data_IF_500532015422
#
_entry.id   IF_500532015422
#
_cell.length_a   1.000
_cell.length_b   1.000
_cell.length_c   1.000
_cell.angle_alpha   90.00
_cell.angle_beta   90.00
_cell.angle_gamma   90.00
#
_symmetry.space_group_name_H-M   'P 1'
#
loop_
_entity.id
_entity.type
_entity.pdbx_description
1 polymer ?
#
# COMPACT_ATOMS: atom_id res chain seq x y z
N UNK A 1 -8.41 21.82 7.93
CA UNK A 1 -9.04 22.60 7.26
C UNK A 1 -10.73 21.90 7.63
N UNK A 2 -11.21 23.05 8.12
CA UNK A 2 -13.11 22.61 8.20
C UNK A 2 -13.57 22.50 6.75
N UNK A 3 -14.50 22.13 6.92
CA UNK A 3 -15.94 21.95 5.36
C UNK A 3 -15.66 23.31 4.84
N UNK A 4 -15.34 23.96 3.52
CA UNK A 4 -15.84 25.38 3.09
C UNK A 4 -14.71 25.58 3.37
N UNK A 5 -13.49 25.39 3.84
CA UNK A 5 -12.13 25.98 4.50
C UNK A 5 -11.21 26.12 3.10
N UNK A 6 -10.21 27.35 3.09
CA UNK A 6 -9.59 26.94 1.77
C UNK A 6 -8.45 27.17 2.59
N UNK A 7 -7.26 26.92 2.19
CA UNK A 7 -5.69 26.42 2.76
C UNK A 7 -4.97 27.93 1.89
N UNK A 8 -4.05 28.12 2.85
CA UNK A 8 -3.09 29.41 2.15
C UNK A 8 -2.64 28.78 1.14
N UNK A 9 -2.21 29.80 0.31
CA UNK A 9 -1.82 29.05 -1.07
C UNK A 9 0.11 28.93 -0.60
N UNK A 10 0.05 27.66 -1.21
CA UNK A 10 1.00 26.95 -1.64
C UNK A 10 2.58 27.38 -2.60
N UNK A 11 3.34 27.44 -2.32
CA UNK A 11 4.49 27.17 -3.79
C UNK A 11 4.69 26.07 -4.21
N UNK A 12 3.92 25.54 -5.48
CA UNK A 12 4.63 24.51 -6.05
C UNK A 12 5.70 24.65 -7.30
N UNK A 13 6.52 23.69 -7.31
CA UNK A 13 7.07 24.24 -9.03
C UNK A 13 5.97 24.84 -10.32
N UNK A 14 6.63 25.19 -10.13
CA UNK A 14 5.69 25.85 -11.81
C UNK A 14 4.65 26.70 -11.15
N UNK A 15 4.53 26.97 -10.32
CA UNK A 15 2.82 27.84 -9.78
C UNK A 15 2.67 27.93 -8.16
N UNK A 16 1.15 28.39 -7.79
CA UNK A 16 0.64 28.07 -6.53
C UNK A 16 -0.18 27.23 -6.69
N UNK A 17 -0.44 26.45 -5.57
CA UNK A 17 -1.36 25.55 -5.27
C UNK A 17 -2.27 26.02 -4.16
N UNK A 18 -3.97 26.13 -4.25
CA UNK A 18 -4.79 26.62 -3.49
C UNK A 18 -5.55 25.16 -3.16
N UNK A 19 -5.94 24.45 -2.07
CA UNK A 19 -6.96 23.47 -2.08
C UNK A 19 -8.07 23.98 -1.18
N UNK A 20 -9.36 23.25 -1.54
CA UNK A 20 -10.61 23.49 -0.87
C UNK A 20 -10.71 22.27 0.13
N UNK A 21 -11.41 21.94 0.89
CA UNK A 21 -12.08 21.23 1.68
C UNK A 21 -13.88 21.10 0.96
N UNK A 22 -14.13 20.94 0.21
CA UNK A 22 -15.78 20.49 -0.01
C UNK A 22 -16.78 20.03 1.43
N UNK A 23 -16.18 18.81 1.17
CA UNK A 23 -16.67 18.13 2.21
C UNK A 23 -15.97 16.95 2.79
N UNK A 24 -16.37 16.72 4.37
CA UNK A 24 -15.27 15.91 4.71
C UNK A 24 -16.55 14.19 5.66
N UNK A 25 -16.75 13.28 5.03
CA UNK A 25 -17.28 12.34 5.41
C UNK A 25 -16.72 11.31 6.31
N UNK A 26 -16.83 11.40 7.82
CA UNK A 26 -16.50 10.12 8.21
C UNK A 26 -17.62 9.46 7.57
N UNK A 27 -16.56 8.32 6.75
CA UNK A 27 -16.52 7.11 6.58
C UNK A 27 -17.08 6.29 7.65
N UNK A 28 -18.22 5.89 8.31
CA UNK A 28 -18.48 4.34 9.24
C UNK A 28 -17.56 3.38 8.84
N UNK A 29 -16.60 3.35 8.42
CA UNK A 29 -15.50 2.32 8.20
C UNK A 29 -15.59 1.28 9.50
N UNK A 30 -16.98 0.58 9.08
CA UNK A 30 -17.02 -0.91 10.38
C UNK A 30 -15.71 -1.45 9.97
N UNK A 31 -14.69 -1.57 10.58
CA UNK A 31 -13.56 -2.48 10.44
C UNK A 31 -14.40 -3.89 9.79
N UNK A 32 -14.08 -3.90 8.70
CA UNK A 32 -14.75 -5.12 8.35
C UNK A 32 -14.50 -6.15 9.03
N UNK A 33 -15.19 -7.56 9.14
CA UNK A 33 -14.80 -8.46 10.11
C UNK A 33 -13.64 -9.11 8.95
N UNK A 34 -12.25 -8.39 8.81
CA UNK A 34 -11.57 -9.17 7.82
C UNK A 34 -10.97 -10.72 8.55
N UNK A 35 -10.76 -11.57 7.81
CA UNK A 35 -10.53 -12.64 8.18
C UNK A 35 -9.12 -13.14 8.42
N UNK A 36 -8.14 -12.49 7.76
CA UNK A 36 -6.63 -12.25 7.23
C UNK A 36 -6.43 -10.29 7.21
N UNK A 37 -4.88 -10.26 8.33
CA UNK A 37 -4.28 -9.12 8.20
C UNK A 37 -2.72 -9.37 8.05
N UNK A 38 -2.47 -8.22 6.74
CA UNK A 38 -1.11 -8.49 6.92
C UNK A 38 -0.69 -7.55 7.39
N UNK A 39 0.72 -7.49 8.21
CA UNK A 39 1.27 -6.55 8.90
C UNK A 39 2.82 -6.65 8.81
N UNK A 40 3.60 -5.65 8.69
CA UNK A 40 4.93 -5.53 8.85
C UNK A 40 5.84 -5.63 10.37
N UNK A 41 6.90 -6.31 10.52
CA UNK A 41 7.32 -6.50 12.09
C UNK A 41 8.90 -5.31 11.38
N UNK A 42 9.43 -3.98 11.98
CA UNK A 42 10.79 -3.82 11.36
C UNK A 42 11.35 -3.37 13.07
N UNK A 43 12.66 -4.19 13.21
CA UNK A 43 13.83 -4.37 14.12
C UNK A 43 14.70 -3.15 14.09
N UNK A 44 14.83 -2.08 14.90
CA UNK A 44 15.72 -1.90 14.45
C UNK A 44 16.32 -1.15 15.57
N UNK A 45 18.06 -0.87 15.70
CA UNK A 45 18.78 -0.46 17.01
C UNK A 45 17.79 0.98 17.46
N UNK A 46 17.39 0.94 18.37
CA UNK A 46 16.91 2.31 19.36
C UNK A 46 17.90 3.88 18.70
N UNK A 47 17.08 4.42 18.03
CA UNK A 47 17.75 5.51 17.96
C UNK A 47 17.05 6.91 17.58
N UNK A 48 16.89 7.87 18.12
CA UNK A 48 15.88 9.17 18.30
C UNK A 48 15.99 9.14 17.05
N UNK A 49 16.92 9.48 15.92
CA UNK A 49 16.99 10.18 14.58
C UNK A 49 16.25 9.15 13.99
N UNK A 50 16.72 7.79 14.18
CA UNK A 50 15.77 6.52 13.22
C UNK A 50 14.07 6.94 13.20
N UNK A 51 13.89 7.06 14.75
CA UNK A 51 12.04 7.00 15.23
C UNK A 51 11.96 7.99 14.03
N UNK A 52 12.34 9.43 14.20
CA UNK A 52 12.25 10.89 13.50
C UNK A 52 12.29 10.84 11.69
N UNK A 53 12.75 9.97 10.97
CA UNK A 53 12.84 9.56 9.97
C UNK A 53 11.86 8.65 9.40
N UNK A 54 11.73 7.76 10.28
CA UNK A 54 10.06 6.91 10.02
C UNK A 54 9.11 7.59 10.13
N UNK A 55 9.03 8.87 11.45
CA UNK A 55 7.98 9.30 11.58
C UNK A 55 7.56 9.93 10.29
N UNK A 56 8.45 10.61 10.18
CA UNK A 56 8.50 12.04 8.83
C UNK A 56 7.88 11.40 7.06
N UNK A 57 8.88 10.08 7.15
CA UNK A 57 9.01 9.28 5.45
C UNK A 57 8.18 8.16 5.61
N UNK A 58 7.87 7.42 6.12
CA UNK A 58 6.91 6.08 5.94
C UNK A 58 5.71 6.73 6.11
N UNK A 59 5.15 6.19 4.62
CA UNK A 59 3.48 6.27 4.21
C UNK A 59 2.72 5.12 3.80
N UNK A 60 3.35 4.34 3.58
CA UNK A 60 3.07 2.88 3.12
C UNK A 60 3.59 1.78 3.50
N UNK A 61 3.33 0.99 3.55
CA UNK A 61 4.34 -0.73 4.03
C UNK A 61 5.73 -0.94 2.95
N UNK A 62 5.34 -0.27 1.46
CA UNK A 62 6.40 -0.85 0.94
C UNK A 62 7.82 -0.06 1.34
N UNK A 63 7.41 1.13 1.81
CA UNK A 63 8.65 2.24 2.04
C UNK A 63 9.70 1.51 3.38
N UNK A 64 9.10 0.47 3.83
CA UNK A 64 9.99 -0.28 4.70
C UNK A 64 10.98 -0.98 4.46
N UNK A 65 11.26 -1.62 2.92
CA UNK A 65 12.06 -1.87 2.47
C UNK A 65 13.11 -1.26 2.05
N UNK A 66 12.77 0.12 1.42
CA UNK A 66 13.79 1.00 1.51
C UNK A 66 14.85 1.38 2.76
N UNK A 67 13.52 1.33 3.75
CA UNK A 67 14.81 1.68 5.17
C UNK A 67 15.59 0.46 5.32
N UNK A 68 15.16 -0.55 5.21
CA UNK A 68 15.59 -1.85 5.42
C UNK A 68 16.87 -2.25 4.71
N UNK A 69 16.82 -2.12 3.50
CA UNK A 69 18.46 -1.94 2.66
C UNK A 69 19.30 -0.62 2.89
N UNK A 70 18.75 0.91 3.36
CA UNK A 70 19.87 1.53 3.90
C UNK A 70 20.20 1.62 5.33
N UNK A 71 19.71 0.86 6.22
CA UNK A 71 19.60 0.90 7.73
C UNK A 71 20.65 0.03 7.72
N UNK A 72 21.71 -0.01 8.80
CA UNK A 72 22.46 -1.22 9.17
C UNK A 72 21.68 -2.06 10.15
N UNK A 73 22.10 -3.35 10.38
CA UNK A 73 21.33 -4.13 11.35
C UNK A 73 19.42 -3.91 11.96
N UNK A 74 19.29 -3.70 10.77
CA UNK A 74 17.44 -4.14 10.69
C UNK A 74 17.09 -5.36 9.84
N UNK A 75 16.03 -5.55 10.58
CA UNK A 75 15.42 -6.97 10.47
C UNK A 75 13.62 -6.41 10.24
N UNK A 76 13.35 -6.91 8.79
CA UNK A 76 11.98 -6.82 8.60
C UNK A 76 10.89 -8.25 8.08
N UNK A 77 10.31 -8.02 8.95
CA UNK A 77 9.54 -9.42 8.72
C UNK A 77 8.02 -8.89 8.38
N UNK A 78 7.64 -9.19 6.92
CA UNK A 78 6.10 -9.38 6.17
C UNK A 78 5.19 -10.38 6.77
N UNK A 79 4.31 -10.53 7.20
CA UNK A 79 3.13 -11.82 7.82
C UNK A 79 1.49 -11.66 7.13
N UNK A 80 1.24 -12.22 6.39
CA UNK A 80 -0.22 -11.98 6.55
C UNK A 80 -0.48 -13.76 6.75
N UNK A 81 -1.63 -13.56 7.98
CA UNK A 81 -1.99 -14.31 9.30
C UNK A 81 -3.24 -14.46 8.84
N UNK A 82 -3.80 -15.19 9.84
CA UNK A 82 -5.49 -15.13 9.93
C UNK A 82 -5.68 -14.43 11.32
N UNK A 83 -6.40 -13.62 11.52
CA UNK A 83 -6.72 -12.69 12.88
C UNK A 83 -7.11 -13.45 13.74
N UNK A 84 -7.38 -14.40 13.99
CA UNK A 84 -8.17 -16.00 15.05
C UNK A 84 -6.70 -16.36 15.51
N UNK A 85 -5.33 -16.49 14.91
CA UNK A 85 -4.00 -16.81 15.45
C UNK A 85 -3.23 -16.18 15.61
N UNK A 86 -3.53 -14.82 15.63
CA UNK A 86 -2.94 -14.01 16.28
C UNK A 86 -2.66 -14.19 18.10
N UNK A 87 -1.54 -13.44 18.50
CA UNK A 87 -1.57 -13.53 19.94
C UNK A 87 -2.03 -12.15 20.42
N UNK A 88 -3.00 -12.84 21.64
CA UNK A 88 -4.08 -11.63 22.31
C UNK A 88 -2.88 -10.24 21.89
N UNK A 89 -1.48 -9.81 22.20
CA UNK A 89 -0.67 -8.66 22.54
C UNK A 89 -1.26 -7.87 20.99
N UNK A 90 -0.56 -8.85 19.96
CA UNK A 90 -0.24 -8.46 18.87
C UNK A 90 -1.82 -8.34 18.15
N UNK A 91 -2.58 -9.21 18.53
CA UNK A 91 -4.26 -8.45 17.97
C UNK A 91 -4.62 -7.10 18.81
N UNK A 92 -4.33 -7.18 19.95
CA UNK A 92 -4.71 -5.26 20.37
C UNK A 92 -4.42 -4.27 19.40
N UNK A 93 -2.94 -4.53 19.52
CA UNK A 93 -2.22 -3.72 18.69
C UNK A 93 -2.77 -3.31 17.15
N UNK A 94 -2.64 -4.35 16.46
CA UNK A 94 -3.19 -4.56 15.01
C UNK A 94 -4.75 -3.83 14.58
N UNK A 95 -5.91 -4.14 15.89
CA UNK A 95 -7.41 -4.02 15.80
C UNK A 95 -7.34 -2.47 16.20
N UNK A 96 -6.32 -1.35 16.88
CA UNK A 96 -6.12 0.11 17.08
C UNK A 96 -5.77 0.37 15.42
N UNK A 97 -4.96 0.04 14.70
CA UNK A 97 -4.50 0.58 13.61
C UNK A 97 -4.86 0.49 12.52
N UNK A 98 -5.21 1.23 11.60
CA UNK A 98 -5.90 1.41 10.13
C UNK A 98 -4.95 0.94 9.12
N UNK A 99 -4.80 0.75 8.05
CA UNK A 99 -4.22 0.35 6.91
C UNK A 99 -3.26 1.69 6.95
N UNK A 100 -1.84 1.30 6.79
CA UNK A 100 -0.58 1.83 6.52
C UNK A 100 -0.03 2.67 8.14
N UNK A 101 -1.43 2.42 8.84
CA UNK A 101 -0.80 3.16 10.26
C UNK A 101 0.43 2.41 10.85
N UNK A 102 1.14 2.57 12.08
CA UNK A 102 2.04 2.40 12.77
C UNK A 102 2.32 2.43 14.65
N UNK A 103 3.02 1.72 14.67
CA UNK A 103 3.39 2.16 16.30
C UNK A 103 4.64 1.46 16.76
N UNK A 104 5.45 2.18 17.44
CA UNK A 104 6.79 1.51 18.14
C UNK A 104 6.37 0.82 19.44
N UNK A 105 6.85 -0.56 19.49
CA UNK A 105 6.99 -0.96 20.51
C UNK A 105 8.33 -1.14 21.13
N UNK A 106 8.35 -0.50 22.37
CA UNK A 106 9.61 -0.26 23.01
C UNK A 106 9.82 -0.95 24.09
N UNK A 107 9.69 -2.40 24.07
CA UNK A 107 9.17 -3.52 25.49
C UNK A 107 10.51 -3.43 25.02
N UNK A 108 12.24 -3.37 24.37
CA UNK A 108 13.11 -3.38 25.04
C UNK A 108 13.94 -2.37 25.08
N UNK A 109 15.04 -2.61 25.74
CA UNK A 109 15.67 -1.48 26.32
C UNK A 109 17.17 -1.10 25.06
N UNK A 110 17.48 -2.19 24.35
CA UNK A 110 18.22 -1.81 23.09
C UNK A 110 17.76 -1.66 21.63
N UNK A 111 16.77 -2.63 21.82
CA UNK A 111 16.05 -2.54 20.21
C UNK A 111 14.56 -1.23 20.29
N UNK A 112 14.34 -1.18 19.07
CA UNK A 112 13.24 -0.62 18.92
C UNK A 112 12.52 -1.95 18.39
N UNK A 113 11.01 -1.66 17.92
CA UNK A 113 9.86 -2.57 17.00
C UNK A 113 8.56 -1.66 16.44
N UNK A 114 8.85 -1.44 14.94
CA UNK A 114 7.65 -0.98 14.33
C UNK A 114 6.64 -1.95 14.22
N UNK A 115 5.36 -1.45 14.43
CA UNK A 115 4.41 -2.46 13.72
C UNK A 115 3.63 -1.78 12.76
N UNK A 116 3.25 -2.44 11.41
CA UNK A 116 2.56 -1.48 10.79
C UNK A 116 1.51 -2.22 10.33
N UNK A 117 0.45 -1.93 9.73
CA UNK A 117 -0.83 -2.60 8.96
C UNK A 117 -0.59 -2.19 7.13
N UNK A 118 0.10 -3.50 6.98
CA UNK A 118 -0.28 -3.02 5.77
C UNK A 118 -1.45 -3.51 4.56
N UNK A 119 -2.26 -4.39 5.22
CA UNK A 119 -3.58 -4.58 4.98
C UNK A 119 -4.48 -5.57 5.17
N UNK A 120 -6.10 -5.57 4.98
CA UNK A 120 -6.68 -6.75 5.48
C UNK A 120 -7.89 -7.29 4.82
N UNK A 121 -7.44 -8.29 4.46
CA UNK A 121 -8.77 -8.93 3.47
C UNK A 121 -9.67 -10.13 4.22
N UNK A 122 -10.45 -10.42 3.57
CA UNK A 122 -12.04 -11.47 3.40
C UNK A 122 -10.94 -12.81 3.30
N UNK A 123 -10.13 -12.63 2.26
CA UNK A 123 -9.78 -14.00 1.33
C UNK A 123 -8.14 -14.03 1.79
N UNK A 124 -7.55 -15.91 1.92
CA UNK A 124 -6.31 -15.96 1.86
C UNK A 124 -5.92 -15.66 0.57
N UNK A 125 -4.55 -15.27 0.78
CA UNK A 125 -3.69 -15.29 -0.52
C UNK A 125 -4.25 -16.06 -1.74
N UNK A 126 -4.68 -15.07 -3.00
CA UNK A 126 -5.05 -15.44 -4.14
C UNK A 126 -4.11 -17.03 -4.31
N UNK A 127 -5.59 -17.99 -4.33
CA UNK A 127 -5.05 -19.33 -4.92
C UNK A 127 -5.00 -19.87 -5.98
N UNK A 128 -3.91 -20.86 -6.55
CA UNK A 128 -3.14 -20.97 -7.51
C UNK A 128 -4.17 -20.92 -8.85
N UNK A 129 -5.54 -21.06 -8.33
CA UNK A 129 -6.56 -20.72 -9.30
C UNK A 129 -6.84 -19.54 -9.68
N UNK A 130 -7.16 -18.56 -8.82
CA UNK A 130 -7.23 -17.11 -8.92
C UNK A 130 -5.83 -16.39 -9.73
N UNK A 131 -4.73 -17.19 -9.06
CA UNK A 131 -3.68 -16.63 -9.89
C UNK A 131 -3.43 -16.88 -11.57
N UNK A 132 -3.79 -18.24 -11.68
CA UNK A 132 -4.12 -18.69 -12.75
C UNK A 132 -5.24 -18.20 -13.82
N UNK A 133 -6.41 -17.34 -13.89
CA UNK A 133 -7.45 -16.91 -14.20
C UNK A 133 -6.86 -15.16 -14.38
N UNK A 134 -5.94 -14.77 -13.42
CA UNK A 134 -5.71 -13.09 -13.68
C UNK A 134 -4.59 -13.50 -14.77
N UNK A 135 -3.55 -14.47 -14.59
CA UNK A 135 -2.61 -14.67 -15.80
C UNK A 135 -2.95 -14.66 -16.75
N UNK A 136 -4.21 -15.58 -17.12
CA UNK A 136 -5.22 -16.10 -18.51
C UNK A 136 -5.78 -14.53 -18.89
N UNK A 137 -6.34 -13.71 -18.37
CA UNK A 137 -6.76 -12.66 -18.46
C UNK A 137 -6.02 -11.49 -18.68
N UNK A 138 -4.42 -11.81 -18.58
CA UNK A 138 -3.62 -10.61 -18.98
C UNK A 138 -2.92 -11.13 -19.80
N UNK A 139 -2.89 -12.10 -20.58
CA UNK A 139 -2.41 -12.87 -21.78
C UNK A 139 -3.71 -12.34 -22.61
N UNK A 140 -4.36 -12.78 -22.36
CA UNK A 140 -5.43 -12.92 -23.70
C UNK A 140 -6.35 -11.05 -23.52
N UNK A 141 -5.51 -10.28 -23.07
CA UNK A 141 -5.65 -8.40 -22.82
C UNK A 141 -4.00 -8.30 -23.98
N UNK A 142 -3.31 -8.96 -23.73
CA UNK A 142 -2.45 -8.43 -24.52
C UNK A 142 -2.13 -9.12 -25.89
N UNK A 143 -2.90 -10.20 -25.99
CA UNK A 143 -3.28 -10.65 -27.33
C UNK A 143 -4.63 -10.23 -28.24
N UNK A 144 -5.24 -9.92 -27.43
CA UNK A 144 -5.95 -9.05 -27.75
C UNK A 144 -5.52 -7.20 -28.68
N UNK A 145 -4.57 -6.97 -27.76
CA UNK A 145 -3.87 -5.54 -27.87
C UNK A 145 -3.14 -5.58 -29.25
N UNK A 146 -2.22 -7.17 -29.49
CA UNK A 146 -1.47 -7.06 -30.33
C UNK A 146 -1.90 -7.66 -31.19
N UNK A 147 -3.20 -8.63 -31.28
CA UNK A 147 -4.01 -8.51 -32.90
C UNK A 147 -4.81 -6.98 -33.15
N UNK A 148 -5.11 -6.37 -32.66
CA UNK A 148 -5.62 -4.70 -33.26
C UNK A 148 -4.79 -3.76 -33.72
N UNK A 149 -3.42 -4.01 -33.14
CA UNK A 149 -2.73 -3.62 -33.37
C UNK A 149 -1.64 -3.80 -34.66
N UNK A 150 -2.01 -5.49 -34.90
CA UNK A 150 -1.39 -5.76 -36.47
C UNK A 150 -2.66 -5.67 -37.19
N UNK A 151 -3.72 -5.53 -37.12
CA UNK A 151 -4.69 -5.02 -37.80
C UNK A 151 -4.96 -3.64 -38.67
N UNK A 152 -4.58 -2.99 -37.25
CA UNK A 152 -4.34 -2.08 -38.08
C UNK A 152 -3.32 -1.55 -39.16
N UNK A 153 -2.34 -2.28 -38.84
CA UNK A 153 -0.85 -1.70 -39.58
C UNK A 153 -0.97 -3.00 -40.69
N UNK A 154 -2.04 -3.74 -41.08
CA UNK A 154 -2.47 -4.35 -42.00
C UNK A 154 -3.23 -3.23 -43.20
N UNK A 155 -4.10 -2.80 -42.06
CA UNK A 155 -5.03 -1.29 -43.12
C UNK A 155 -4.74 -0.14 -43.45
N UNK A 156 -3.75 0.04 -42.73
CA UNK A 156 -3.03 1.39 -42.99
C UNK A 156 -1.54 1.03 -44.42
N UNK A 157 -1.35 -0.47 -44.49
CA UNK A 157 -0.51 -0.98 -45.79
C UNK A 157 -1.71 -1.66 -46.51
N UNK A 158 -2.79 -1.97 -46.83
CA UNK A 158 -3.47 -2.51 -47.76
C UNK A 158 -4.36 -1.42 -48.55
N UNK A 159 -3.55 -1.44 -49.67
CA UNK A 159 -3.86 -1.04 -51.29
C UNK A 159 -5.53 -1.22 -51.26
N UNK A 160 -6.63 -0.34 -51.32
CA UNK A 160 -7.78 -0.91 -51.72
C UNK A 160 -7.64 -0.11 -52.88
N UNK A 161 -8.02 -1.01 -53.89
CA UNK A 161 -8.66 -0.29 -55.67
C UNK A 161 -10.31 -0.78 -55.68
N UNK A 162 -10.82 0.53 -55.96
CA UNK A 162 -12.34 0.16 -56.31
C UNK A 162 -12.37 0.35 -57.77
N UNK A 163 -13.08 -0.72 -58.34
CA UNK A 163 -13.01 -1.20 -59.72
C UNK A 163 -14.55 -0.81 -60.17
#
# INVERSE_FOLDING_TARGET
LSAGEVSEPLPIPGGIAIFQLRDSRESDYKKENSEFVEYAEFIFKKNQKTNNLLNSNLMVCDDLYSFSTNTKNTELFRKNVKVRSLTKNIKSILSNLDENEFIFDHTDSATSKLIMVCGRSKKETLTQRDLNEINRSYVNKRLLSLSNSYLENLRQEARIVFK
#
